data_IF_578767913208
#
_entry.id   IF_578767913208
#
_cell.length_a   1.000
_cell.length_b   1.000
_cell.length_c   1.000
_cell.angle_alpha   90.00
_cell.angle_beta   90.00
_cell.angle_gamma   90.00
#
_symmetry.space_group_name_H-M   'P 1'
#
loop_
_entity.id
_entity.type
_entity.pdbx_description
1 polymer ?
#
# COMPACT_ATOMS: atom_id res chain seq x y z
N UNK A 1 17.29 64.29 -43.86
CA UNK A 1 18.29 65.43 -45.06
C UNK A 1 18.96 66.50 -44.70
N UNK A 2 20.50 66.92 -45.21
CA UNK A 2 20.94 67.70 -44.86
C UNK A 2 21.33 68.23 -43.10
N UNK A 3 22.59 68.02 -43.15
CA UNK A 3 23.27 68.79 -41.77
C UNK A 3 23.80 70.10 -42.06
N UNK A 4 23.95 70.52 -41.41
CA UNK A 4 24.44 72.03 -41.61
C UNK A 4 25.60 72.11 -40.40
N UNK A 5 26.51 72.76 -41.45
CA UNK A 5 27.95 73.31 -41.32
C UNK A 5 28.02 74.39 -40.61
N UNK A 6 29.33 74.90 -39.63
CA UNK A 6 29.80 75.97 -39.51
C UNK A 6 30.64 75.87 -38.78
N UNK A 7 32.30 75.86 -38.81
CA UNK A 7 32.74 77.35 -39.72
C UNK A 7 33.89 77.92 -38.27
N UNK A 8 34.37 78.77 -37.92
CA UNK A 8 36.30 78.81 -38.38
C UNK A 8 36.70 79.34 -37.82
N UNK A 9 37.75 79.70 -37.68
CA UNK A 9 39.09 81.19 -37.63
C UNK A 9 39.87 80.93 -36.45
N UNK A 10 41.10 81.36 -36.15
CA UNK A 10 41.94 81.48 -37.82
C UNK A 10 43.56 82.01 -36.70
N UNK A 11 44.10 81.49 -37.28
CA UNK A 11 46.05 82.12 -37.77
C UNK A 11 46.46 82.93 -37.09
N UNK A 12 47.57 82.31 -36.76
CA UNK A 12 49.14 83.46 -37.33
C UNK A 12 49.92 82.29 -36.12
N UNK A 13 51.59 81.59 -37.40
CA UNK A 13 52.09 82.17 -38.37
C UNK A 13 53.42 82.79 -37.76
N UNK A 14 54.54 82.58 -37.95
CA UNK A 14 56.10 83.32 -38.37
C UNK A 14 56.81 83.01 -36.68
N UNK A 15 58.06 82.32 -36.59
CA UNK A 15 59.30 82.57 -37.93
C UNK A 15 60.26 81.37 -37.49
N UNK A 16 60.98 81.88 -38.72
CA UNK A 16 62.31 81.23 -38.53
C UNK A 16 63.49 81.14 -38.02
N UNK A 17 64.42 79.81 -37.99
CA UNK A 17 65.94 80.05 -38.33
C UNK A 17 66.48 79.94 -36.69
N UNK A 18 67.50 79.22 -36.24
CA UNK A 18 68.17 78.16 -37.20
C UNK A 18 69.50 77.16 -36.90
N UNK A 19 70.12 76.40 -37.62
CA UNK A 19 71.76 75.86 -37.68
C UNK A 19 71.83 74.95 -36.48
N UNK A 20 72.11 73.86 -37.29
CA UNK A 20 73.32 72.83 -36.98
C UNK A 20 73.42 71.70 -36.71
N UNK A 21 73.12 70.79 -37.02
CA UNK A 21 74.34 69.54 -37.26
C UNK A 21 75.07 68.92 -36.40
N UNK A 22 74.75 68.15 -35.68
CA UNK A 22 75.45 66.83 -35.23
C UNK A 22 75.67 65.26 -35.82
N UNK A 23 75.65 64.83 -36.25
CA UNK A 23 75.73 63.05 -36.64
C UNK A 23 76.36 62.18 -35.67
N UNK A 24 75.15 61.68 -34.93
CA UNK A 24 75.37 60.49 -34.37
C UNK A 24 74.91 59.27 -34.85
N UNK A 25 75.74 58.24 -35.67
CA UNK A 25 75.22 57.05 -36.13
C UNK A 25 74.60 55.98 -34.64
N UNK A 26 73.91 55.23 -35.16
CA UNK A 26 73.42 53.59 -34.63
C UNK A 26 72.54 53.81 -33.53
N UNK A 27 71.14 53.17 -33.74
CA UNK A 27 71.20 51.74 -33.68
C UNK A 27 69.96 51.73 -33.88
N UNK A 28 69.83 50.03 -34.73
CA UNK A 28 68.40 49.08 -35.36
C UNK A 28 67.41 48.91 -34.08
N UNK A 29 66.56 49.20 -34.08
CA UNK A 29 65.14 49.39 -33.33
C UNK A 29 64.55 48.04 -33.44
N UNK A 30 65.09 46.62 -32.65
CA UNK A 30 64.03 45.55 -33.07
C UNK A 30 62.72 45.92 -32.64
N UNK A 31 61.45 45.64 -33.80
CA UNK A 31 60.41 45.41 -33.21
C UNK A 31 59.72 44.49 -32.07
N UNK A 32 59.58 44.34 -31.11
CA UNK A 32 59.17 44.05 -30.20
C UNK A 32 57.71 43.41 -30.77
N UNK A 33 57.55 42.12 -30.81
CA UNK A 33 56.36 41.30 -30.80
C UNK A 33 55.41 41.52 -29.74
N UNK A 34 53.99 41.68 -29.51
CA UNK A 34 53.41 41.56 -28.50
C UNK A 34 52.76 40.12 -27.99
N UNK A 35 53.47 39.47 -26.82
CA UNK A 35 53.51 38.32 -26.60
C UNK A 35 51.89 38.21 -25.59
N UNK A 36 50.74 37.84 -25.85
CA UNK A 36 49.73 37.69 -25.07
C UNK A 36 49.99 37.28 -24.27
N UNK A 37 49.46 37.36 -22.85
CA UNK A 37 49.01 36.89 -21.85
C UNK A 37 48.97 35.62 -21.84
N UNK A 38 50.00 34.54 -21.00
CA UNK A 38 50.16 33.30 -21.31
C UNK A 38 48.28 33.08 -20.15
N UNK A 39 47.74 31.90 -20.78
CA UNK A 39 46.38 31.39 -20.46
C UNK A 39 47.40 30.82 -19.00
N UNK A 40 46.94 30.90 -17.90
CA UNK A 40 47.09 30.32 -16.68
C UNK A 40 47.17 28.85 -17.06
N UNK A 41 47.67 27.95 -16.87
CA UNK A 41 46.76 26.55 -17.28
C UNK A 41 46.72 25.80 -16.25
N UNK A 42 45.77 25.90 -15.43
CA UNK A 42 44.99 25.24 -14.15
C UNK A 42 45.59 23.78 -13.76
N UNK A 43 45.83 23.45 -14.23
CA UNK A 43 46.05 21.72 -14.15
C UNK A 43 45.81 21.34 -12.52
N UNK A 44 46.32 22.32 -11.84
CA UNK A 44 46.17 22.12 -10.31
C UNK A 44 44.87 21.96 -9.91
N UNK A 45 43.62 23.04 -10.19
CA UNK A 45 42.06 23.03 -10.18
C UNK A 45 41.53 22.19 -11.12
N UNK A 46 42.08 21.93 -12.15
CA UNK A 46 41.80 20.62 -12.68
C UNK A 46 41.65 19.42 -12.56
N UNK A 47 43.14 18.72 -11.76
CA UNK A 47 43.32 17.91 -10.44
C UNK A 47 42.27 17.56 -9.84
N UNK A 48 42.50 18.45 -8.71
CA UNK A 48 41.73 18.68 -7.68
C UNK A 48 40.01 18.76 -7.85
N UNK A 49 39.41 18.91 -8.92
CA UNK A 49 38.40 18.91 -9.83
C UNK A 49 38.45 17.27 -10.23
N UNK A 50 39.43 16.64 -10.67
CA UNK A 50 38.95 15.55 -11.22
C UNK A 50 39.48 14.68 -9.72
N UNK A 51 39.88 14.85 -9.06
CA UNK A 51 40.09 13.80 -8.19
C UNK A 51 38.60 14.23 -6.84
N UNK A 52 38.32 15.06 -6.64
CA UNK A 52 36.72 15.32 -5.94
C UNK A 52 35.81 14.64 -6.49
N UNK A 53 35.98 15.01 -8.12
CA UNK A 53 35.05 13.83 -8.91
C UNK A 53 34.84 12.71 -8.57
N UNK A 54 35.92 12.08 -8.93
CA UNK A 54 36.74 10.56 -7.78
C UNK A 54 35.72 10.13 -6.79
N UNK A 55 36.17 10.85 -5.42
CA UNK A 55 35.55 10.68 -4.49
C UNK A 55 34.55 10.78 -4.19
N UNK A 56 33.38 11.75 -5.17
CA UNK A 56 31.74 11.72 -5.48
C UNK A 56 31.70 10.13 -5.83
N UNK A 57 32.31 9.79 -6.89
CA UNK A 57 31.83 8.63 -7.74
C UNK A 57 32.31 7.50 -7.12
N UNK A 58 33.24 7.47 -5.96
CA UNK A 58 33.83 6.34 -5.14
C UNK A 58 32.54 6.26 -3.98
N UNK A 59 32.34 7.83 -3.52
CA UNK A 59 31.27 7.32 -2.18
C UNK A 59 29.39 7.01 -3.07
N UNK A 60 29.42 7.60 -4.10
CA UNK A 60 28.34 7.21 -4.92
C UNK A 60 28.14 5.52 -5.07
N UNK A 61 29.54 4.96 -5.36
CA UNK A 61 29.74 3.26 -5.36
C UNK A 61 29.00 2.71 -3.99
N UNK A 62 29.93 3.35 -3.29
CA UNK A 62 30.04 2.48 -1.73
C UNK A 62 28.72 2.74 -1.26
N UNK A 63 27.50 4.10 -1.08
CA UNK A 63 26.55 3.84 -1.12
C UNK A 63 25.41 3.16 -1.98
N UNK A 64 25.64 3.00 -3.20
CA UNK A 64 24.77 1.95 -4.35
C UNK A 64 24.97 0.50 -3.60
N UNK A 65 26.20 0.01 -3.43
CA UNK A 65 26.70 -1.17 -3.01
C UNK A 65 26.18 -0.90 -1.59
N UNK A 66 25.87 -0.28 -0.67
CA UNK A 66 25.49 -0.68 1.20
C UNK A 66 23.75 -0.60 0.80
N UNK A 67 23.08 0.15 -0.38
CA UNK A 67 21.96 -0.27 -0.57
C UNK A 67 21.87 -1.19 -0.98
N UNK A 68 22.31 -1.97 -2.06
CA UNK A 68 22.17 -3.55 -2.91
C UNK A 68 22.27 -4.28 -1.73
N UNK A 69 22.92 -4.18 -1.04
CA UNK A 69 23.35 -5.70 0.48
C UNK A 69 22.32 -5.66 1.23
N UNK A 70 21.82 -3.89 1.78
CA UNK A 70 20.62 -3.53 2.25
C UNK A 70 19.74 -4.20 1.66
N UNK A 71 19.13 -3.89 0.58
CA UNK A 71 17.96 -4.41 -0.42
C UNK A 71 17.92 -6.40 -0.72
N UNK A 72 18.95 -6.57 -0.41
CA UNK A 72 19.52 -8.22 -0.64
C UNK A 72 19.37 -8.65 0.56
N UNK A 73 19.51 -8.12 2.20
CA UNK A 73 19.13 -8.86 3.20
C UNK A 73 17.61 -8.41 3.67
N UNK A 74 17.27 -7.33 3.42
CA UNK A 74 15.30 -7.23 3.43
C UNK A 74 14.77 -8.13 2.13
N UNK A 75 15.58 -8.76 1.06
CA UNK A 75 14.80 -9.40 0.13
C UNK A 75 14.40 -10.96 0.93
N UNK A 76 16.18 -11.34 1.77
CA UNK A 76 15.67 -12.71 2.48
C UNK A 76 14.63 -12.51 3.74
N UNK A 77 15.13 -11.57 4.57
CA UNK A 77 13.65 -11.23 5.28
C UNK A 77 11.92 -11.47 5.18
N UNK A 78 12.01 -10.78 3.88
CA UNK A 78 10.83 -11.08 3.17
C UNK A 78 10.54 -12.21 2.91
N UNK A 79 11.25 -12.74 2.01
CA UNK A 79 11.17 -14.13 1.16
C UNK A 79 10.72 -15.16 2.34
N UNK A 80 11.76 -15.33 3.57
CA UNK A 80 11.62 -16.27 4.33
C UNK A 80 10.71 -16.34 5.10
N UNK A 81 9.72 -15.07 5.81
CA UNK A 81 8.68 -14.44 6.62
C UNK A 81 7.58 -14.93 5.70
N UNK A 82 7.74 -14.71 4.13
CA UNK A 82 6.43 -15.11 3.18
C UNK A 82 6.40 -16.50 2.82
N UNK A 83 7.67 -17.19 2.83
CA UNK A 83 7.53 -18.68 2.67
C UNK A 83 7.23 -19.94 3.36
N UNK A 84 7.11 -19.22 5.06
CA UNK A 84 6.99 -19.97 6.24
C UNK A 84 5.70 -20.16 6.25
N UNK A 85 5.08 -20.73 7.38
CA UNK A 85 4.12 -20.52 8.29
C UNK A 85 3.65 -19.04 8.73
N UNK A 86 2.77 -18.16 7.51
CA UNK A 86 3.01 -17.01 7.72
C UNK A 86 1.96 -16.68 9.12
N UNK A 87 1.12 -17.38 9.63
CA UNK A 87 0.36 -17.30 10.90
C UNK A 87 0.22 -18.62 11.42
N UNK A 88 -0.12 -18.48 12.86
CA UNK A 88 -0.22 -19.59 13.71
C UNK A 88 -1.96 -19.49 13.82
N UNK A 89 -2.39 -20.21 13.14
CA UNK A 89 -3.83 -20.33 13.06
C UNK A 89 -4.47 -21.24 14.27
N UNK A 90 -5.37 -20.28 15.37
CA UNK A 90 -5.82 -20.59 16.67
C UNK A 90 -6.74 -21.73 16.23
N UNK A 91 -6.17 -23.07 16.88
CA UNK A 91 -7.64 -24.19 17.60
C UNK A 91 -8.98 -22.87 17.79
N UNK A 92 -9.84 -23.58 17.37
CA UNK A 92 -11.25 -23.03 17.30
C UNK A 92 -12.27 -24.33 17.92
N UNK A 93 -12.68 -23.99 19.08
CA UNK A 93 -13.35 -24.80 19.74
C UNK A 93 -14.45 -24.24 19.51
N UNK A 94 -15.96 -25.59 18.63
CA UNK A 94 -16.79 -25.75 18.71
C UNK A 94 -17.33 -26.33 19.24
N UNK A 95 -19.06 -25.71 20.05
CA UNK A 95 -19.78 -26.60 20.18
C UNK A 95 -20.57 -27.72 19.08
N UNK A 96 -21.48 -28.75 20.39
CA UNK A 96 -22.05 -29.31 19.21
C UNK A 96 -23.26 -29.08 18.68
N UNK A 97 -23.08 -29.46 17.09
CA UNK A 97 -23.85 -28.40 16.20
C UNK A 97 -25.34 -29.44 16.93
N UNK A 98 -26.34 -28.65 16.84
CA UNK A 98 -27.97 -28.82 16.56
C UNK A 98 -27.80 -29.75 15.30
N UNK A 99 -28.45 -31.09 15.80
CA UNK A 99 -29.09 -32.22 14.08
C UNK A 99 -30.06 -32.04 14.79
N UNK A 100 -30.88 -32.32 13.39
CA UNK A 100 -32.56 -32.25 13.30
C UNK A 100 -32.98 -33.59 12.08
N UNK A 101 -34.11 -34.38 12.83
CA UNK A 101 -34.44 -35.57 12.15
C UNK A 101 -35.50 -35.37 12.82
N UNK A 102 -36.61 -36.40 12.34
CA UNK A 102 -37.85 -37.10 12.19
C UNK A 102 -37.85 -37.46 13.61
N UNK A 103 -38.93 -36.76 14.50
CA UNK A 103 -38.43 -37.20 16.14
C UNK A 103 -37.83 -36.62 16.89
N UNK A 104 -37.10 -36.20 16.61
CA UNK A 104 -35.95 -35.14 17.03
C UNK A 104 -36.55 -34.13 18.85
N UNK A 105 -35.88 -34.64 19.87
CA UNK A 105 -36.79 -33.93 21.13
C UNK A 105 -35.97 -32.32 20.58
N UNK A 106 -36.50 -31.59 20.18
CA UNK A 106 -36.02 -30.12 19.78
C UNK A 106 -37.59 -29.79 19.55
N UNK A 107 -37.68 -28.81 20.47
CA UNK A 107 -39.59 -28.04 20.60
C UNK A 107 -38.78 -26.77 19.58
N UNK A 108 -40.09 -26.22 18.88
CA UNK A 108 -40.05 -25.29 18.02
C UNK A 108 -39.71 -23.80 19.17
N UNK A 109 -39.94 -23.39 20.04
CA UNK A 109 -39.03 -22.87 21.06
C UNK A 109 -37.38 -23.26 20.80
N UNK A 110 -37.06 -24.31 21.30
CA UNK A 110 -35.39 -24.27 21.29
C UNK A 110 -35.35 -24.37 20.00
N UNK A 111 -35.67 -24.57 18.97
CA UNK A 111 -35.17 -24.46 17.37
C UNK A 111 -35.26 -22.95 16.80
N UNK A 112 -36.04 -22.35 17.71
CA UNK A 112 -36.15 -20.67 17.22
C UNK A 112 -34.98 -20.10 18.07
N UNK A 113 -34.98 -20.34 19.04
CA UNK A 113 -33.58 -20.14 20.14
C UNK A 113 -32.40 -20.46 19.87
N UNK A 114 -31.90 -21.58 18.77
CA UNK A 114 -30.81 -21.65 18.29
C UNK A 114 -30.52 -20.85 17.42
N UNK A 115 -31.11 -20.88 16.81
CA UNK A 115 -30.94 -20.12 15.33
C UNK A 115 -30.99 -18.96 15.19
N UNK A 116 -31.53 -17.98 16.48
CA UNK A 116 -30.96 -16.81 16.84
C UNK A 116 -30.16 -16.67 17.22
N UNK A 117 -29.21 -17.71 18.27
CA UNK A 117 -27.90 -17.46 18.83
C UNK A 117 -27.63 -18.02 17.99
N UNK A 118 -27.64 -18.48 16.72
CA UNK A 118 -26.40 -18.41 15.41
C UNK A 118 -26.61 -17.51 14.80
N UNK A 119 -27.20 -16.52 15.03
CA UNK A 119 -26.86 -15.09 14.45
C UNK A 119 -28.03 -15.01 13.30
N UNK A 120 -29.11 -15.68 13.18
CA UNK A 120 -30.04 -16.04 11.51
C UNK A 120 -31.12 -14.90 11.76
N UNK A 121 -31.44 -13.56 10.45
CA UNK A 121 -32.32 -12.98 10.37
C UNK A 121 -33.54 -13.40 9.93
N UNK A 122 -34.76 -12.97 10.84
CA UNK A 122 -35.49 -13.05 10.09
C UNK A 122 -36.27 -12.29 9.15
N UNK A 123 -36.76 -13.08 8.36
CA UNK A 123 -37.25 -12.22 6.78
C UNK A 123 -38.42 -12.53 6.67
N UNK A 124 -39.41 -11.91 5.80
CA UNK A 124 -40.96 -12.34 5.37
C UNK A 124 -40.66 -13.40 4.12
N UNK A 125 -39.36 -13.77 3.11
CA UNK A 125 -38.83 -14.14 2.46
C UNK A 125 -37.60 -15.01 2.45
N UNK A 126 -36.88 -16.03 3.25
CA UNK A 126 -35.77 -16.52 3.79
C UNK A 126 -35.29 -16.52 2.01
N UNK A 127 -34.69 -15.77 1.70
CA UNK A 127 -33.71 -15.85 0.29
C UNK A 127 -32.67 -15.83 -0.13
N UNK A 128 -31.79 -15.64 1.46
CA UNK A 128 -30.27 -16.21 1.17
C UNK A 128 -29.94 -16.61 2.48
N UNK A 129 -28.73 -16.92 2.83
CA UNK A 129 -27.80 -17.93 3.86
C UNK A 129 -27.85 -17.34 5.35
N UNK A 130 -28.19 -18.04 6.04
CA UNK A 130 -28.34 -16.90 7.26
C UNK A 130 -29.66 -16.75 7.52
N UNK A 131 -30.54 -17.02 7.04
CA UNK A 131 -32.32 -16.44 7.16
C UNK A 131 -33.31 -16.88 7.40
N UNK A 132 -33.80 -16.95 8.22
CA UNK A 132 -35.68 -17.71 8.47
C UNK A 132 -37.21 -17.18 8.54
N UNK A 133 -38.04 -17.82 8.55
CA UNK A 133 -39.55 -17.33 9.13
C UNK A 133 -39.92 -18.92 9.51
N UNK A 134 -41.05 -17.89 10.73
CA UNK A 134 -42.01 -19.03 10.97
C UNK A 134 -43.32 -18.83 10.62
N UNK A 135 -43.81 -20.32 10.47
CA UNK A 135 -45.19 -20.30 10.04
C UNK A 135 -45.72 -21.08 10.71
N UNK A 136 -47.21 -20.65 11.42
CA UNK A 136 -47.49 -21.88 12.66
C UNK A 136 -46.79 -23.03 13.09
N UNK A 137 -46.83 -24.07 12.21
CA UNK A 137 -46.23 -25.32 12.64
C UNK A 137 -45.30 -25.80 11.85
N UNK A 138 -44.35 -24.13 11.37
CA UNK A 138 -42.87 -24.38 10.40
C UNK A 138 -42.43 -23.76 10.28
N UNK A 139 -40.89 -24.09 10.43
CA UNK A 139 -40.29 -22.92 10.66
C UNK A 139 -39.34 -23.05 8.35
N UNK A 140 -38.64 -22.33 8.14
CA UNK A 140 -38.33 -21.51 6.64
C UNK A 140 -37.32 -21.20 7.24
N UNK A 141 -36.03 -22.24 6.87
CA UNK A 141 -34.93 -21.58 6.78
C UNK A 141 -33.77 -21.71 5.97
N UNK A 142 -32.88 -20.86 5.70
CA UNK A 142 -32.09 -20.71 4.68
C UNK A 142 -30.73 -21.44 5.30
N UNK A 143 -30.05 -22.15 5.49
CA UNK A 143 -28.71 -22.64 6.20
C UNK A 143 -27.37 -22.25 5.73
N UNK A 144 -26.20 -21.72 6.37
CA UNK A 144 -25.46 -21.12 5.84
C UNK A 144 -24.75 -22.78 5.31
N UNK A 145 -23.48 -22.57 4.47
CA UNK A 145 -22.54 -23.48 4.18
C UNK A 145 -21.65 -23.61 5.42
N UNK A 146 -21.33 -24.85 5.35
CA UNK A 146 -20.92 -24.86 6.44
C UNK A 146 -19.55 -26.79 6.58
N UNK A 147 -18.57 -26.76 7.28
CA UNK A 147 -17.54 -27.54 6.71
C UNK A 147 -17.43 -28.30 8.42
N UNK A 148 -18.03 -29.34 8.62
CA UNK A 148 -18.01 -30.19 9.21
C UNK A 148 -16.94 -30.97 9.34
N UNK A 149 -16.39 -32.08 10.22
CA UNK A 149 -15.67 -33.57 10.74
C UNK A 149 -14.79 -34.07 10.15
N UNK A 150 -16.40 -34.19 9.75
CA UNK A 150 -16.77 -35.43 8.40
C UNK A 150 -17.27 -35.00 6.59
N UNK A 151 -18.00 -33.81 6.78
CA UNK A 151 -18.30 -33.26 5.32
C UNK A 151 -18.64 -31.95 5.42
N UNK A 152 -18.40 -31.44 4.33
CA UNK A 152 -18.63 -30.03 3.34
C UNK A 152 -19.83 -30.33 3.12
N UNK A 153 -20.84 -29.51 3.90
CA UNK A 153 -22.40 -29.28 3.92
C UNK A 153 -22.81 -27.99 3.13
N UNK A 154 -23.50 -27.66 2.03
CA UNK A 154 -23.44 -26.33 1.17
C UNK A 154 -24.81 -25.70 2.02
N UNK A 155 -24.76 -24.13 1.51
CA UNK A 155 -25.92 -23.71 1.85
C UNK A 155 -27.45 -23.89 1.12
N UNK A 156 -28.73 -24.49 2.07
CA UNK A 156 -29.60 -24.96 1.61
C UNK A 156 -31.02 -23.93 2.04
N UNK A 157 -32.02 -24.54 1.50
CA UNK A 157 -33.31 -23.81 1.49
C UNK A 157 -34.22 -24.77 2.25
N UNK A 158 -34.43 -24.92 3.59
CA UNK A 158 -35.03 -26.02 4.56
C UNK A 158 -36.81 -25.55 5.18
N UNK A 159 -37.48 -26.72 4.76
CA UNK A 159 -38.88 -26.47 5.86
C UNK A 159 -38.73 -27.48 6.80
N UNK A 160 -38.72 -26.96 7.79
CA UNK A 160 -38.86 -27.89 9.09
C UNK A 160 -40.51 -27.53 9.61
N UNK A 161 -41.01 -28.97 9.69
CA UNK A 161 -42.36 -29.10 10.06
C UNK A 161 -42.41 -29.75 11.01
N UNK A 162 -43.14 -29.78 12.07
CA UNK A 162 -43.91 -29.68 13.52
C UNK A 162 -44.69 -30.38 13.59
N UNK A 163 -45.17 -31.24 14.80
CA UNK A 163 -46.53 -32.05 14.72
C UNK A 163 -46.13 -32.02 16.24
N UNK A 164 -47.36 -30.87 16.90
CA UNK A 164 -46.92 -29.95 18.33
C UNK A 164 -45.74 -29.69 18.82
N UNK A 165 -45.47 -30.72 19.50
CA UNK A 165 -43.73 -30.25 19.88
C UNK A 165 -42.83 -31.01 19.06
N UNK A 166 -43.02 -31.81 18.32
CA UNK A 166 -42.34 -32.67 17.76
C UNK A 166 -41.64 -32.56 16.52
N UNK A 167 -40.53 -32.50 15.81
CA UNK A 167 -39.97 -32.50 14.84
C UNK A 167 -41.37 -33.18 13.92
N UNK A 168 -41.60 -33.28 12.82
CA UNK A 168 -42.49 -34.24 11.89
C UNK A 168 -41.63 -34.66 10.82
N UNK A 169 -40.81 -33.51 9.86
CA UNK A 169 -40.31 -33.89 8.70
C UNK A 169 -39.29 -32.53 8.74
N UNK A 170 -38.60 -32.62 7.52
CA UNK A 170 -37.34 -31.74 6.93
C UNK A 170 -37.70 -32.04 5.28
N UNK A 171 -38.12 -30.86 4.92
CA UNK A 171 -37.81 -30.39 2.97
C UNK A 171 -37.01 -29.73 2.91
N UNK A 172 -36.16 -30.44 1.97
CA UNK A 172 -35.29 -29.56 1.21
C UNK A 172 -35.68 -28.81 0.14
N UNK A 173 -35.88 -27.69 0.26
CA UNK A 173 -37.19 -26.84 -0.85
C UNK A 173 -36.53 -26.33 -1.98
N UNK A 174 -35.16 -26.81 -2.15
CA UNK A 174 -34.79 -27.09 -3.29
C UNK A 174 -34.60 -27.90 -4.55
N UNK A 175 -34.69 -29.11 -4.13
CA UNK A 175 -34.67 -30.52 -4.32
C UNK A 175 -36.34 -31.03 -4.68
N UNK A 176 -37.07 -30.50 -3.54
CA UNK A 176 -37.95 -31.49 -3.06
C UNK A 176 -37.88 -32.30 -2.46
N UNK A 177 -36.86 -32.74 -1.75
CA UNK A 177 -36.66 -33.98 -1.25
C UNK A 177 -36.89 -34.04 0.50
N UNK A 178 -37.43 -34.95 1.00
CA UNK A 178 -37.08 -34.57 2.35
C UNK A 178 -35.85 -35.39 2.59
N UNK A 179 -35.19 -34.37 4.09
CA UNK A 179 -34.02 -34.66 4.51
C UNK A 179 -33.90 -35.62 5.51
N UNK A 180 -33.69 -37.11 5.83
CA UNK A 180 -33.20 -38.13 6.95
C UNK A 180 -32.82 -36.60 8.24
N UNK A 181 -31.85 -36.36 7.97
CA UNK A 181 -31.21 -35.84 9.40
C UNK A 181 -30.55 -34.54 8.78
N UNK A 182 -30.83 -33.46 9.12
CA UNK A 182 -29.73 -32.10 8.89
C UNK A 182 -28.96 -31.42 9.93
N UNK A 183 -27.93 -31.27 9.68
CA UNK A 183 -26.79 -30.16 11.15
C UNK A 183 -27.21 -28.73 10.89
N UNK A 184 -26.97 -27.93 11.83
CA UNK A 184 -26.66 -26.72 11.90
C UNK A 184 -25.38 -26.46 12.13
N UNK A 185 -24.90 -25.37 11.91
CA UNK A 185 -23.76 -24.86 12.30
C UNK A 185 -23.41 -24.89 13.55
N UNK A 186 -22.22 -25.42 14.24
CA UNK A 186 -21.97 -25.44 15.15
C UNK A 186 -21.25 -23.81 15.78
N UNK A 187 -22.20 -23.55 16.67
CA UNK A 187 -21.63 -21.97 17.13
C UNK A 187 -20.21 -22.25 17.80
N UNK A 188 -19.29 -21.26 17.27
CA UNK A 188 -17.62 -20.98 17.83
C UNK A 188 -17.81 -20.39 19.32
N UNK A 189 -17.24 -21.52 20.26
CA UNK A 189 -17.37 -20.90 21.72
C UNK A 189 -16.17 -20.09 22.02
N UNK A 190 -14.77 -20.57 21.97
CA UNK A 190 -13.26 -20.15 21.97
C UNK A 190 -12.55 -20.51 20.73
N UNK A 191 -11.24 -18.95 20.87
CA UNK A 191 -10.51 -19.42 19.97
C UNK A 191 -8.79 -19.67 21.10
N UNK A 192 -8.49 -20.73 21.18
CA UNK A 192 -6.96 -20.80 21.47
C UNK A 192 -6.14 -20.61 20.65
N UNK A 193 -5.01 -19.47 21.39
CA UNK A 193 -4.24 -18.79 20.76
C UNK A 193 -2.76 -19.39 20.85
N UNK A 194 -1.61 -19.67 20.05
CA UNK A 194 -0.31 -19.60 20.12
C UNK A 194 0.17 -18.34 20.36
N UNK A 195 0.84 -18.13 21.50
CA UNK A 195 1.37 -17.27 22.12
C UNK A 195 1.89 -15.60 21.85
N UNK A 196 0.52 -15.42 20.32
CA UNK A 196 1.06 -13.93 19.72
C UNK A 196 -0.21 -12.89 19.92
N UNK A 197 -1.32 -13.50 20.67
CA UNK A 197 -2.35 -12.62 20.54
C UNK A 197 -3.28 -12.35 19.89
N UNK A 198 -3.28 -13.00 18.32
CA UNK A 198 -4.23 -12.09 17.22
C UNK A 198 -4.84 -13.80 16.92
N UNK A 199 -6.16 -13.14 16.96
CA UNK A 199 -7.51 -13.78 15.70
C UNK A 199 -7.57 -13.67 14.77
N UNK A 200 -7.34 -14.47 13.83
CA UNK A 200 -7.14 -14.45 12.54
C UNK A 200 -8.01 -15.90 11.86
N UNK A 201 -9.12 -15.73 11.07
CA UNK A 201 -9.55 -16.27 10.13
C UNK A 201 -9.24 -16.12 9.23
N UNK A 202 -8.42 -17.29 8.14
CA UNK A 202 -7.89 -17.24 7.14
C UNK A 202 -8.90 -17.59 6.28
N UNK A 203 -9.34 -16.65 5.00
CA UNK A 203 -10.43 -16.45 3.43
C UNK A 203 -9.14 -16.39 2.68
N UNK A 204 -9.75 -17.19 1.49
CA UNK A 204 -9.43 -17.41 0.22
C UNK A 204 -9.91 -16.15 -0.31
N UNK A 205 -9.33 -15.31 -1.23
CA UNK A 205 -9.69 -14.19 -1.93
C UNK A 205 -10.59 -14.34 -2.89
N UNK A 206 -11.46 -15.21 -3.18
CA UNK A 206 -12.85 -15.93 -3.86
C UNK A 206 -13.77 -16.32 -3.17
N UNK A 207 -13.39 -16.10 -1.59
CA UNK A 207 -14.31 -16.30 -0.53
C UNK A 207 -14.98 -14.65 -0.31
N UNK A 208 -14.07 -13.73 -0.31
CA UNK A 208 -14.63 -11.90 -0.63
C UNK A 208 -15.43 -11.66 -0.82
N UNK A 209 -16.59 -10.92 -0.63
CA UNK A 209 -17.23 -10.37 -1.39
C UNK A 209 -16.27 -9.14 -2.63
N UNK A 210 -16.66 -9.21 -3.70
CA UNK A 210 -15.79 -8.08 -4.63
C UNK A 210 -16.09 -7.00 -4.28
N UNK A 211 -17.16 -6.33 -3.65
CA UNK A 211 -17.47 -5.28 -3.35
C UNK A 211 -16.35 -4.27 -2.48
N UNK A 212 -16.39 -5.24 -1.11
CA UNK A 212 -15.09 -5.08 -0.38
C UNK A 212 -14.17 -4.76 -0.04
N UNK A 213 -13.64 -5.51 -1.38
CA UNK A 213 -12.17 -5.22 -2.24
C UNK A 213 -12.21 -4.06 -2.76
N UNK A 214 -12.87 -3.84 -3.44
CA UNK A 214 -13.58 -2.22 -4.48
C UNK A 214 -13.29 -1.27 -3.21
N UNK A 215 -14.29 -1.38 -2.37
CA UNK A 215 -14.22 -0.49 -0.97
C UNK A 215 -12.80 -0.11 -0.61
N UNK A 216 -12.09 -0.69 -0.01
CA UNK A 216 -10.89 -1.12 0.61
C UNK A 216 -9.76 -0.64 -0.50
N UNK A 217 -9.97 -0.84 -1.49
CA UNK A 217 -9.25 -0.19 -2.38
C UNK A 217 -9.52 1.30 -2.44
N UNK A 218 -10.84 1.61 -3.17
CA UNK A 218 -11.37 2.97 -3.10
C UNK A 218 -11.17 3.75 -1.88
N UNK A 219 -10.74 3.78 -0.80
CA UNK A 219 -10.91 3.70 0.61
C UNK A 219 -9.24 4.56 0.96
N UNK A 220 -8.85 3.11 0.78
CA UNK A 220 -7.34 3.29 1.84
C UNK A 220 -6.30 3.88 0.20
N UNK A 221 -6.51 2.98 -0.97
CA UNK A 221 -5.14 3.26 -2.21
C UNK A 221 -5.64 3.16 -3.20
N UNK A 222 -6.67 4.35 -3.82
CA UNK A 222 -7.49 4.33 -5.19
C UNK A 222 -6.42 3.60 -6.22
N UNK A 223 -4.86 4.56 -6.49
CA UNK A 223 -4.11 3.96 -7.29
C UNK A 223 -3.20 2.43 -7.17
N UNK A 224 -4.01 1.49 -6.25
CA UNK A 224 -3.18 0.24 -6.20
C UNK A 224 -2.59 -0.61 -7.35
N UNK A 225 -3.06 -0.26 -8.23
CA UNK A 225 -2.60 -1.07 -9.17
C UNK A 225 -1.60 -0.40 -10.52
N UNK A 226 -1.78 1.14 -9.49
CA UNK A 226 -0.21 1.83 -10.58
C UNK A 226 0.50 2.09 -10.49
N UNK A 227 0.98 1.72 -8.86
CA UNK A 227 1.97 2.19 -8.43
C UNK A 227 2.69 0.56 -7.68
N UNK A 228 4.03 0.40 -7.61
CA UNK A 228 4.97 -0.71 -7.20
C UNK A 228 5.06 -0.68 -5.83
N UNK A 229 3.54 -0.33 -4.74
CA UNK A 229 3.72 -0.42 -3.50
C UNK A 229 4.10 0.83 -2.95
N UNK A 230 4.69 1.74 -3.24
CA UNK A 230 5.08 3.12 -2.95
C UNK A 230 4.02 4.25 -3.53
N UNK A 231 3.38 5.17 -3.27
CA UNK A 231 2.74 5.77 -4.02
C UNK A 231 3.24 7.46 -3.70
N UNK A 232 4.39 8.21 -4.65
CA UNK A 232 4.69 9.23 -4.63
C UNK A 232 3.40 10.48 -4.80
N UNK A 233 2.30 10.22 -5.61
CA UNK A 233 1.27 11.34 -5.57
C UNK A 233 0.40 11.05 -4.48
N UNK A 234 0.32 10.37 -3.87
CA UNK A 234 -0.82 9.80 -2.18
C UNK A 234 0.01 10.61 -1.44
N UNK A 235 1.58 10.79 -1.00
CA UNK A 235 1.92 11.19 -0.38
C UNK A 235 2.39 12.42 -0.29
N UNK A 236 2.83 13.36 -1.62
CA UNK A 236 2.73 14.39 -1.62
C UNK A 236 1.16 15.05 -1.33
N UNK A 237 0.06 14.42 -2.02
CA UNK A 237 -1.31 14.90 -1.58
C UNK A 237 -1.67 15.67 -0.15
N UNK A 238 -1.13 14.37 0.82
CA UNK A 238 -1.34 13.99 2.10
C UNK A 238 -0.70 15.11 2.65
N UNK A 239 0.69 15.17 2.48
CA UNK A 239 1.54 16.11 2.81
C UNK A 239 1.14 17.85 2.40
N UNK A 240 0.61 18.48 1.16
CA UNK A 240 -0.23 19.67 0.81
C UNK A 240 -1.32 19.50 1.97
N UNK A 241 -1.92 18.59 1.97
CA UNK A 241 -3.42 18.69 2.91
C UNK A 241 -3.56 18.74 4.35
N UNK A 242 -1.96 17.93 5.17
CA UNK A 242 -1.91 18.16 6.22
C UNK A 242 -1.17 19.49 6.54
N UNK A 243 -0.41 20.05 5.70
CA UNK A 243 0.32 21.08 5.80
C UNK A 243 -0.65 22.70 5.83
N UNK A 244 -1.37 22.49 5.13
CA UNK A 244 -2.82 23.20 5.01
C UNK A 244 -3.27 23.33 6.33
N UNK A 245 -3.76 22.01 6.42
CA UNK A 245 -4.88 21.82 7.86
C UNK A 245 -3.86 22.06 9.57
N UNK A 246 -2.46 22.30 9.15
CA UNK A 246 -2.01 22.83 10.03
C UNK A 246 -1.56 21.50 11.05
N UNK A 247 -2.22 20.24 10.72
CA UNK A 247 -2.27 18.92 11.88
C UNK A 247 -2.37 17.89 11.19
N UNK A 248 -2.39 16.56 11.19
CA UNK A 248 -2.03 15.09 10.15
C UNK A 248 -3.82 15.00 9.96
N UNK A 249 -4.60 14.70 8.92
CA UNK A 249 -5.46 14.94 9.06
C UNK A 249 -5.69 14.26 7.57
N UNK A 250 -5.03 13.41 6.75
CA UNK A 250 -5.03 12.74 5.43
C UNK A 250 -3.56 11.85 5.62
N UNK A 251 -3.65 10.60 5.62
CA UNK A 251 -2.77 9.43 5.50
C UNK A 251 -2.04 9.58 4.01
N UNK A 252 -1.48 9.11 3.70
CA UNK A 252 -0.41 9.20 2.54
C UNK A 252 -0.17 7.74 2.31
N UNK A 253 0.32 6.88 2.97
CA UNK A 253 0.37 5.05 2.87
C UNK A 253 -0.57 4.48 2.45
N UNK A 254 0.06 3.52 1.45
CA UNK A 254 -0.30 2.58 0.41
C UNK A 254 -0.71 1.20 1.09
N UNK A 255 -1.45 0.29 0.70
CA UNK A 255 -2.17 -1.02 1.33
C UNK A 255 -0.61 -1.74 1.65
N UNK A 256 0.17 -1.90 0.87
CA UNK A 256 1.66 -2.59 0.75
C UNK A 256 2.33 -2.19 1.87
N UNK A 257 2.68 -0.59 1.69
CA UNK A 257 3.18 -0.35 3.61
C UNK A 257 2.58 -0.35 4.39
N UNK A 258 1.25 -0.46 4.42
CA UNK A 258 0.64 -0.96 5.87
C UNK A 258 0.40 -2.48 5.95
N UNK A 259 0.45 -3.07 5.13
CA UNK A 259 1.19 -4.69 5.17
C UNK A 259 2.79 -4.91 5.45
N UNK A 260 3.33 -3.88 5.02
CA UNK A 260 4.94 -4.36 5.58
C UNK A 260 4.71 -3.31 7.38
N UNK A 261 4.02 -2.17 7.65
CA UNK A 261 4.30 -2.25 8.94
C UNK A 261 4.16 -3.18 9.58
N UNK A 262 2.38 -3.46 9.61
CA UNK A 262 1.67 -4.74 10.51
C UNK A 262 2.46 -6.17 10.42
N UNK A 263 3.07 -6.48 9.67
CA UNK A 263 3.81 -7.94 9.48
C UNK A 263 5.45 -7.72 9.51
N UNK A 264 6.07 -6.69 9.48
CA UNK A 264 7.45 -6.83 9.32
C UNK A 264 7.87 -6.13 10.39
N UNK A 265 6.94 -4.94 10.88
CA UNK A 265 7.70 -3.85 11.71
C UNK A 265 7.08 -3.82 13.27
N UNK A 266 7.74 -3.03 13.93
CA UNK A 266 6.65 -2.94 15.47
C UNK A 266 5.75 -1.73 14.85
N UNK A 267 4.67 -1.64 15.85
CA UNK A 267 3.88 -0.54 16.16
C UNK A 267 4.99 1.02 16.39
N UNK A 268 5.27 1.34 16.74
CA UNK A 268 6.24 2.35 17.04
C UNK A 268 6.05 3.67 16.03
N UNK A 269 5.82 4.45 16.08
CA UNK A 269 5.66 5.66 15.15
C UNK A 269 7.01 6.25 14.96
N UNK A 270 8.10 5.90 14.82
CA UNK A 270 9.16 6.00 13.93
C UNK A 270 9.73 6.87 12.56
N UNK A 271 10.58 7.65 12.37
CA UNK A 271 11.03 8.08 11.22
C UNK A 271 11.68 6.54 10.28
N UNK A 272 12.62 5.92 11.52
CA UNK A 272 12.98 4.99 10.87
C UNK A 272 12.51 4.02 10.41
N UNK A 273 11.82 3.94 11.26
CA UNK A 273 10.27 2.84 10.66
C UNK A 273 10.04 3.29 9.51
N UNK A 274 9.62 4.30 9.34
CA UNK A 274 8.51 4.67 8.13
C UNK A 274 9.51 4.84 7.15
N UNK A 275 11.39 4.66 6.87
CA UNK A 275 11.80 4.42 5.91
C UNK A 275 12.01 3.32 5.64
N UNK A 276 12.04 2.40 6.74
CA UNK A 276 12.09 0.95 6.49
C UNK A 276 11.18 0.37 5.65
N UNK A 277 9.53 0.44 5.84
CA UNK A 277 8.19 0.73 4.99
C UNK A 277 8.49 0.87 3.65
#
# INVERSE_FOLDING_TARGET
MAPRKNTSRKKTVKKKAGKKTTVRKKRAVKKRSSKKPPRKNNRFTAFLKRWLIRLLFLGTALGAAGLFFYSFYLNQVVTTKFEGKRWAVPARVYARPLELYAGADVTPQQLEAEIKRLGYRQQKQPGAPGTWKKQRNSFFIYTRAFHFWDEAVPSQALKVSYQGQNVQNIINLENRREEPIIRFEAPMIESIYPAHNEDRILVRNSDIPEVMIKTLIAVEDRNFFSHHGVSIKSIARAMVINLRAGQVVQGGSTLTQQLVKNFFLSSERTLVRKLNE
#
